data_IF_037602767019
#
_entry.id   IF_037602767019
#
_cell.length_a   1.000
_cell.length_b   1.000
_cell.length_c   1.000
_cell.angle_alpha   90.00
_cell.angle_beta   90.00
_cell.angle_gamma   90.00
#
_symmetry.space_group_name_H-M   'P 1'
#
loop_
_entity.id
_entity.type
_entity.pdbx_description
1 polymer ?
#
# COMPACT_ATOMS: atom_id res chain seq x y z
N UNK A 1 -16.64 -2.73 -1.11
CA UNK A 1 -14.82 -2.82 -0.75
C UNK A 1 -14.45 -4.48 -0.51
N UNK A 2 -13.13 -4.78 -0.15
CA UNK A 2 -12.71 -5.62 0.08
C UNK A 2 -11.84 -5.46 1.50
N UNK A 3 -11.65 -5.60 2.57
CA UNK A 3 -11.14 -5.53 3.84
C UNK A 3 -10.28 -5.81 4.18
N UNK A 4 -9.13 -4.89 4.71
CA UNK A 4 -8.28 -6.20 5.39
C UNK A 4 -8.16 -6.45 6.87
N UNK A 5 -8.37 -7.37 7.41
CA UNK A 5 -7.98 -7.67 8.73
C UNK A 5 -6.27 -8.45 9.00
N UNK A 6 -5.61 -7.89 8.73
CA UNK A 6 -4.49 -8.13 9.07
C UNK A 6 -3.78 -6.98 9.93
N UNK A 7 -2.34 -6.62 10.09
CA UNK A 7 -1.84 -5.67 10.68
C UNK A 7 -2.03 -4.22 10.10
N UNK A 8 -2.52 -3.20 10.55
CA UNK A 8 -2.66 -1.89 10.46
C UNK A 8 -1.51 -0.80 10.98
N UNK A 9 -1.10 -0.24 10.34
CA UNK A 9 -0.04 0.87 10.61
C UNK A 9 -1.17 2.09 10.73
N UNK A 10 -0.47 3.26 11.57
CA UNK A 10 -1.08 4.53 11.43
C UNK A 10 -0.42 5.57 10.80
N UNK A 11 -1.10 6.05 10.38
CA UNK A 11 -0.25 7.58 9.13
C UNK A 11 0.12 8.65 10.39
N UNK A 12 0.42 9.64 10.16
CA UNK A 12 0.88 11.09 10.81
C UNK A 12 -0.66 11.52 11.28
N UNK A 13 -1.71 11.37 10.71
CA UNK A 13 -2.93 11.71 10.72
C UNK A 13 -3.94 10.86 11.60
N UNK A 14 -3.00 9.67 12.27
CA UNK A 14 -3.72 8.77 12.78
C UNK A 14 -4.51 8.07 12.41
N UNK A 15 -4.57 8.01 10.58
CA UNK A 15 -5.35 7.21 10.00
C UNK A 15 -4.95 5.61 9.84
N UNK A 16 -5.64 4.68 10.70
CA UNK A 16 -5.16 3.61 10.26
C UNK A 16 -5.24 3.35 8.51
N UNK A 17 -3.51 2.05 8.20
CA UNK A 17 -3.15 2.01 7.03
C UNK A 17 -3.24 0.44 7.04
N UNK A 18 -3.96 -0.03 6.11
CA UNK A 18 -3.21 -1.68 5.68
C UNK A 18 -1.80 -2.05 5.69
N UNK A 19 -0.93 -2.89 6.67
CA UNK A 19 0.22 -2.70 6.10
C UNK A 19 0.20 -4.68 5.86
N UNK A 20 1.95 -4.71 5.63
CA UNK A 20 2.75 -5.46 5.62
C UNK A 20 4.15 -5.19 6.07
N UNK A 21 4.12 -6.46 7.37
CA UNK A 21 5.98 -6.53 8.29
C UNK A 21 5.98 -7.60 7.55
N UNK A 22 7.99 -6.76 7.15
CA UNK A 22 8.59 -8.51 6.73
C UNK A 22 9.84 -7.91 6.83
N UNK A 23 10.96 -9.25 7.23
CA UNK A 23 12.01 -9.31 7.79
C UNK A 23 12.81 -9.21 5.90
N UNK A 24 13.50 -8.64 5.57
CA UNK A 24 14.66 -9.20 4.23
C UNK A 24 15.30 -10.21 4.49
N UNK A 25 15.97 -10.67 3.79
CA UNK A 25 16.79 -12.09 3.42
C UNK A 25 18.46 -11.14 4.33
N UNK A 26 19.01 -11.54 5.13
CA UNK A 26 20.08 -11.02 5.75
C UNK A 26 19.99 -10.06 6.84
N UNK A 27 18.75 -9.15 6.54
CA UNK A 27 18.45 -8.18 7.38
C UNK A 27 17.79 -8.89 9.10
N UNK A 28 18.42 -8.29 9.93
CA UNK A 28 17.66 -8.40 11.42
C UNK A 28 16.24 -7.27 11.67
N UNK A 29 16.43 -6.14 11.11
CA UNK A 29 15.35 -5.37 10.93
C UNK A 29 14.29 -5.55 9.97
N UNK A 30 12.66 -5.41 10.96
CA UNK A 30 11.59 -5.45 10.40
C UNK A 30 10.93 -4.39 9.47
N UNK A 31 10.78 -4.49 7.86
CA UNK A 31 10.41 -3.43 7.16
C UNK A 31 9.17 -3.36 7.00
N UNK A 32 8.43 -2.66 6.67
CA UNK A 32 6.90 -2.71 6.68
C UNK A 32 6.18 -2.17 4.86
N UNK A 33 5.28 -2.38 4.48
CA UNK A 33 5.36 -1.96 3.14
C UNK A 33 3.53 -2.27 3.36
N UNK A 34 3.09 -0.79 2.46
CA UNK A 34 1.52 -0.63 2.34
C UNK A 34 0.86 -1.76 1.34
N UNK A 35 0.05 -2.48 1.89
CA UNK A 35 -0.93 -3.44 1.25
C UNK A 35 -1.19 -2.70 -0.29
N UNK A 36 -1.72 -1.37 -0.48
CA UNK A 36 -2.81 -1.06 -1.68
C UNK A 36 -1.21 -0.59 -2.69
N UNK A 37 -0.22 -0.27 -2.22
CA UNK A 37 0.89 0.12 -2.99
C UNK A 37 1.45 -1.29 -3.35
N UNK A 38 1.36 -2.15 -2.45
CA UNK A 38 2.00 -3.96 -2.90
C UNK A 38 1.24 -3.94 -4.13
N UNK A 39 0.26 -3.90 -4.33
CA UNK A 39 -1.44 -4.65 -5.11
C UNK A 39 -0.81 -3.87 -5.99
N UNK A 40 -0.75 -2.60 -6.10
CA UNK A 40 -0.49 -1.25 -7.23
C UNK A 40 0.51 -2.15 -8.12
N UNK A 41 2.00 -2.25 -7.44
CA UNK A 41 3.12 -3.36 -8.07
C UNK A 41 3.24 -4.31 -8.36
N UNK A 42 2.34 -5.27 -8.00
CA UNK A 42 2.05 -6.44 -8.54
C UNK A 42 1.55 -6.90 -9.47
N UNK A 43 0.24 -6.12 -9.73
CA UNK A 43 -0.42 -5.86 -11.16
C UNK A 43 -0.18 -4.92 -12.15
N UNK A 44 0.67 -4.16 -12.10
CA UNK A 44 1.52 -3.32 -13.11
C UNK A 44 1.92 -4.21 -14.21
N UNK A 45 1.87 -2.92 -15.26
CA UNK A 45 2.55 -3.51 -15.94
C UNK A 45 3.68 -2.92 -16.33
N UNK A 46 5.18 -3.10 -17.06
CA UNK A 46 6.36 -2.34 -17.05
C UNK A 46 6.32 -0.63 -17.12
N UNK A 47 5.73 -0.19 -18.11
CA UNK A 47 5.64 1.08 -18.20
C UNK A 47 5.00 2.46 -16.75
N UNK A 48 3.41 1.47 -15.84
CA UNK A 48 2.76 1.50 -14.85
C UNK A 48 4.00 1.46 -14.17
N UNK A 49 4.78 0.09 -13.41
CA UNK A 49 5.49 -0.14 -12.66
C UNK A 49 6.60 0.95 -12.70
N UNK A 50 7.01 1.49 -14.14
CA UNK A 50 8.16 2.67 -14.07
C UNK A 50 7.66 4.13 -12.94
N UNK A 51 6.26 4.40 -13.76
CA UNK A 51 5.51 5.52 -13.07
C UNK A 51 4.94 5.32 -11.39
N UNK A 52 5.03 3.74 -10.72
CA UNK A 52 4.87 3.97 -9.32
C UNK A 52 6.08 4.02 -8.97
N UNK A 53 7.36 3.52 -9.34
CA UNK A 53 8.78 4.10 -8.55
C UNK A 53 8.84 5.41 -8.22
N UNK A 54 8.20 6.13 -9.58
CA UNK A 54 8.17 7.79 -9.10
C UNK A 54 7.43 8.45 -7.73
N UNK A 55 6.27 7.62 -7.55
CA UNK A 55 5.39 7.98 -6.43
C UNK A 55 5.99 8.07 -5.18
N UNK A 56 5.78 9.23 -3.87
CA UNK A 56 6.13 8.75 -3.45
C UNK A 56 5.80 7.99 -2.56
N UNK A 57 6.74 7.46 -1.38
CA UNK A 57 6.35 5.92 -0.29
C UNK A 57 5.44 6.23 0.75
N UNK A 58 4.27 6.68 0.29
CA UNK A 58 3.31 6.46 1.16
C UNK A 58 2.25 5.23 0.77
N UNK A 59 0.95 5.31 1.03
CA UNK A 59 -0.29 4.67 0.95
C UNK A 59 -0.88 5.21 -0.15
N UNK A 60 -1.42 4.07 -0.90
CA UNK A 60 -2.33 5.18 -1.95
C UNK A 60 -4.11 5.45 -1.23
N UNK A 61 -4.35 6.59 -1.65
CA UNK A 61 -5.91 6.96 -1.01
C UNK A 61 -6.76 5.84 -2.11
N UNK A 62 -7.34 5.54 -1.10
CA UNK A 62 -8.74 4.73 -2.01
C UNK A 62 -10.01 5.81 -1.95
N UNK A 63 -10.68 5.24 -3.42
CA UNK A 63 -11.65 5.79 -3.69
C UNK A 63 -12.73 5.82 -2.87
N UNK A 64 -13.14 4.70 -2.26
CA UNK A 64 -14.43 4.32 -1.49
C UNK A 64 -14.08 4.85 0.11
N UNK A 65 -12.86 5.50 0.03
CA UNK A 65 -12.84 6.67 1.54
C UNK A 65 -12.19 5.63 2.76
N UNK A 66 -11.86 4.22 2.38
CA UNK A 66 -11.67 3.82 3.50
C UNK A 66 -10.18 2.90 3.12
N UNK A 67 -9.38 3.14 4.17
CA UNK A 67 -7.54 2.97 3.65
C UNK A 67 -7.73 1.23 3.81
N UNK A 68 -8.29 1.05 4.85
CA UNK A 68 -8.58 -0.71 4.71
C UNK A 68 -8.56 -1.56 3.68
N UNK A 69 -9.61 -1.00 2.79
CA UNK A 69 -9.60 -1.65 1.95
C UNK A 69 -8.07 -1.76 1.06
N UNK A 70 -8.38 -2.97 0.14
CA UNK A 70 -7.66 -3.71 -0.41
C UNK A 70 -8.27 -3.95 -1.81
N UNK A 71 -9.21 -3.68 -2.30
CA UNK A 71 -9.82 -3.61 -3.32
C UNK A 71 -8.92 -2.93 -4.83
N UNK A 72 -8.32 -3.95 -5.34
CA UNK A 72 -7.33 -2.83 -6.52
C UNK A 72 -8.16 -1.72 -7.46
N UNK A 73 -9.49 -1.89 -7.13
CA UNK A 73 -10.39 -0.97 -8.52
C UNK A 73 -10.35 -0.11 -7.31
N UNK A 74 -10.31 0.14 -6.11
CA UNK A 74 -10.39 1.27 -5.28
C UNK A 74 -9.37 2.00 -5.16
N UNK A 75 -8.41 1.70 -5.62
CA UNK A 75 -7.21 2.66 -5.63
C UNK A 75 -7.39 3.70 -6.38
N UNK A 76 -7.05 4.74 -5.85
CA UNK A 76 -7.16 6.24 -6.01
C UNK A 76 -5.88 7.02 -7.47
N UNK A 77 -6.17 6.53 -8.57
CA UNK A 77 -4.93 7.09 -9.63
C UNK A 77 -4.48 8.61 -9.36
N UNK A 78 -4.91 9.10 -8.77
CA UNK A 78 -4.26 10.63 -7.67
C UNK A 78 -3.73 10.24 -6.69
N UNK A 79 -2.22 10.18 -5.98
CA UNK A 79 -1.75 10.30 -4.82
C UNK A 79 -2.12 11.84 -4.44
#
# INVERSE_FOLDING_TARGET
>A
CVYWYGEAGRDEKSVEQAVIRFVKPGEEETSETFVNRLLAFMFANTKSFERLLMLPKVAFKMTCNDQLCVNIKHISAEG
#
